data_IF_606871285221
#
_entry.id   IF_606871285221
#
_cell.length_a   1.000
_cell.length_b   1.000
_cell.length_c   1.000
_cell.angle_alpha   90.00
_cell.angle_beta   90.00
_cell.angle_gamma   90.00
#
_symmetry.space_group_name_H-M   'P 1'
#
loop_
_entity.id
_entity.type
_entity.pdbx_description
1 polymer ?
#
# COMPACT_ATOMS: atom_id res chain seq x y z
N UNK A 1 15.84 -0.99 -18.34
CA UNK A 1 15.92 -0.79 -19.42
C UNK A 1 15.02 -2.01 -20.46
N UNK A 2 16.01 -3.40 -19.78
CA UNK A 2 15.63 -4.47 -20.21
C UNK A 2 13.80 -5.23 -20.30
N UNK A 3 13.63 -5.08 -19.38
CA UNK A 3 11.70 -4.77 -19.09
C UNK A 3 10.86 -3.83 -20.06
N UNK A 4 11.01 -2.84 -20.29
CA UNK A 4 10.13 -2.02 -21.29
C UNK A 4 10.24 -2.54 -22.83
N UNK A 5 11.33 -3.56 -23.09
CA UNK A 5 11.61 -4.00 -24.33
C UNK A 5 10.57 -5.19 -24.23
N UNK A 6 10.42 -5.65 -23.32
CA UNK A 6 9.96 -7.58 -22.88
C UNK A 6 8.12 -7.40 -23.13
N UNK A 7 7.57 -5.37 -22.48
CA UNK A 7 6.31 -5.33 -22.86
C UNK A 7 6.30 -4.97 -24.05
N UNK A 8 7.20 -4.26 -24.49
CA UNK A 8 6.75 -3.99 -26.75
C UNK A 8 7.04 -4.92 -27.05
N UNK A 9 7.92 -6.19 -26.56
CA UNK A 9 8.07 -7.39 -27.54
C UNK A 9 6.44 -8.65 -27.23
N UNK A 10 5.86 -8.18 -26.46
CA UNK A 10 4.20 -8.85 -25.90
C UNK A 10 3.73 -8.08 -26.43
N UNK A 11 3.54 -6.87 -27.05
CA UNK A 11 2.54 -6.06 -27.93
C UNK A 11 1.74 -5.07 -26.66
N UNK A 12 2.18 -4.93 -25.67
CA UNK A 12 1.82 -4.06 -24.54
C UNK A 12 2.54 -2.64 -24.83
N UNK A 13 1.54 -1.46 -24.90
CA UNK A 13 1.53 -0.35 -25.47
C UNK A 13 2.01 -0.08 -23.92
N UNK A 14 3.48 1.06 -24.25
CA UNK A 14 4.64 0.84 -23.30
C UNK A 14 4.46 2.35 -23.75
N UNK A 15 4.22 3.32 -24.87
CA UNK A 15 4.62 4.55 -25.28
C UNK A 15 4.46 5.59 -24.32
N UNK A 16 3.50 5.60 -23.45
CA UNK A 16 2.66 6.65 -22.64
C UNK A 16 3.87 6.17 -21.28
N UNK A 17 4.81 5.34 -21.01
CA UNK A 17 5.49 4.82 -19.96
C UNK A 17 6.71 4.76 -20.24
N UNK A 18 7.36 4.72 -21.51
CA UNK A 18 8.60 4.58 -21.82
C UNK A 18 9.56 5.79 -21.57
N UNK A 19 9.43 6.93 -20.98
CA UNK A 19 10.01 7.94 -20.18
C UNK A 19 10.01 7.65 -19.14
N UNK A 20 9.16 6.92 -18.22
CA UNK A 20 9.95 6.04 -16.98
C UNK A 20 11.11 5.84 -16.90
N UNK A 21 12.56 6.05 -16.34
CA UNK A 21 13.24 6.02 -15.79
C UNK A 21 13.37 5.61 -14.06
N UNK A 22 13.93 4.37 -13.91
CA UNK A 22 14.02 4.46 -12.29
C UNK A 22 15.56 5.15 -11.82
N UNK A 23 16.44 5.60 -12.60
CA UNK A 23 17.28 6.51 -12.55
C UNK A 23 16.97 8.38 -12.04
N UNK A 24 15.56 8.71 -12.28
CA UNK A 24 15.04 9.90 -12.55
C UNK A 24 14.13 10.18 -11.85
N UNK A 25 14.15 9.50 -10.96
CA UNK A 25 13.14 9.55 -9.70
C UNK A 25 13.87 9.57 -8.17
N UNK A 26 13.95 10.72 -7.59
CA UNK A 26 14.39 10.57 -6.57
C UNK A 26 13.55 9.73 -5.38
N UNK A 27 13.95 9.22 -4.33
CA UNK A 27 13.27 8.54 -3.60
C UNK A 27 12.43 10.31 -2.80
N UNK A 28 11.19 9.88 -1.94
CA UNK A 28 10.50 11.49 -1.51
C UNK A 28 9.30 10.94 -0.06
N UNK A 29 9.39 11.16 0.89
CA UNK A 29 8.55 11.07 1.73
C UNK A 29 7.39 11.45 1.37
N UNK A 30 6.19 10.61 1.81
CA UNK A 30 5.00 10.49 1.38
C UNK A 30 4.20 11.61 2.47
N UNK A 31 3.16 12.84 2.05
CA UNK A 31 2.84 12.35 0.59
C UNK A 31 3.82 13.17 -0.30
N UNK A 32 3.91 12.78 -1.88
CA UNK A 32 4.24 13.61 -2.58
C UNK A 32 4.13 14.32 -2.82
N UNK A 33 4.49 15.64 -2.84
CA UNK A 33 4.16 17.35 -3.29
C UNK A 33 4.38 17.46 -4.55
N UNK A 34 3.93 16.58 -5.48
CA UNK A 34 4.04 17.37 -6.95
C UNK A 34 3.35 17.96 -7.70
N UNK A 35 3.29 18.82 -8.60
CA UNK A 35 2.40 19.38 -9.40
C UNK A 35 1.38 18.48 -9.77
N UNK A 36 0.27 19.34 -10.14
CA UNK A 36 -0.92 18.70 -10.95
C UNK A 36 -0.72 19.07 -12.14
N UNK A 37 -0.31 17.83 -13.29
CA UNK A 37 -0.36 17.80 -14.64
C UNK A 37 -1.35 17.89 -15.29
N UNK A 38 -1.48 18.89 -16.59
CA UNK A 38 -2.29 18.97 -17.02
C UNK A 38 -2.96 17.38 -17.71
N UNK A 39 -2.21 16.38 -17.66
CA UNK A 39 -2.49 14.98 -17.98
C UNK A 39 -3.35 14.45 -17.42
N UNK A 40 -3.20 14.81 -15.98
CA UNK A 40 -3.71 14.09 -14.80
C UNK A 40 -5.72 14.35 -14.77
N UNK A 41 -5.70 15.10 -15.55
CA UNK A 41 -7.30 15.93 -16.01
C UNK A 41 -7.98 15.38 -16.90
N UNK A 42 -7.35 14.61 -18.00
CA UNK A 42 -7.36 14.10 -19.41
C UNK A 42 -8.60 13.01 -18.44
N UNK A 43 -9.86 12.86 -19.61
CA UNK A 43 -10.52 11.05 -18.90
C UNK A 43 -9.67 9.85 -19.17
N UNK A 44 -9.43 8.91 -18.48
CA UNK A 44 -9.35 7.77 -18.80
C UNK A 44 -9.58 7.23 -19.60
N UNK A 45 -9.03 6.70 -20.96
CA UNK A 45 -8.89 6.00 -22.10
C UNK A 45 -9.35 4.27 -21.19
N UNK A 46 -10.11 3.52 -22.34
CA UNK A 46 -10.18 2.15 -21.81
C UNK A 46 -8.68 1.52 -21.68
N UNK A 47 -7.99 1.50 -22.64
CA UNK A 47 -6.76 1.08 -22.85
C UNK A 47 -5.68 1.36 -21.64
N UNK A 48 -5.77 2.68 -20.71
CA UNK A 48 -4.74 3.56 -20.06
C UNK A 48 -4.91 2.42 -18.65
N UNK A 49 -5.61 1.99 -17.96
CA UNK A 49 -6.02 1.35 -16.94
C UNK A 49 -5.30 -0.04 -17.17
N UNK A 50 -5.50 -0.95 -18.65
CA UNK A 50 -4.74 -2.11 -18.73
C UNK A 50 -3.50 -2.13 -18.91
N UNK A 51 -3.03 -0.90 -19.95
CA UNK A 51 -1.69 -0.83 -19.72
C UNK A 51 -0.69 -0.47 -18.63
N UNK A 52 -1.31 0.39 -17.30
CA UNK A 52 -1.26 0.68 -16.12
C UNK A 52 -0.78 -0.76 -15.33
N UNK A 53 -2.04 -1.56 -15.65
CA UNK A 53 -2.37 -2.62 -14.53
C UNK A 53 -1.31 -3.92 -15.19
N UNK A 54 -0.73 -3.71 -16.64
CA UNK A 54 0.30 -4.81 -16.82
C UNK A 54 1.55 -4.19 -16.21
N UNK A 55 2.00 -2.33 -16.39
CA UNK A 55 2.87 -2.20 -15.99
C UNK A 55 3.20 -2.70 -14.69
N UNK A 56 2.35 -2.13 -13.92
CA UNK A 56 2.35 -2.59 -11.84
C UNK A 56 2.31 -3.98 -11.90
N UNK A 57 1.97 -4.95 -12.44
CA UNK A 57 2.53 -6.09 -12.22
C UNK A 57 3.76 -6.53 -12.52
N UNK A 58 4.08 -6.39 -13.66
CA UNK A 58 5.70 -6.93 -14.23
C UNK A 58 6.77 -6.06 -13.31
N UNK A 59 6.23 -4.42 -12.55
CA UNK A 59 6.41 -4.02 -11.73
C UNK A 59 7.19 -4.99 -10.45
N UNK A 60 5.78 -4.97 -9.86
CA UNK A 60 5.77 -5.57 -8.65
C UNK A 60 6.81 -7.22 -8.75
N UNK A 61 6.79 -8.09 -9.83
CA UNK A 61 7.20 -9.20 -9.89
C UNK A 61 8.43 -8.85 -10.33
N UNK A 62 9.05 -8.03 -10.82
CA UNK A 62 11.02 -7.70 -11.18
C UNK A 62 11.24 -7.45 -9.37
N UNK A 63 10.55 -6.61 -9.10
CA UNK A 63 10.92 -5.85 -7.70
C UNK A 63 10.78 -7.02 -6.48
N UNK A 64 9.84 -7.93 -6.74
CA UNK A 64 9.95 -9.85 -5.88
C UNK A 64 10.91 -10.64 -6.46
N UNK A 65 11.71 -10.55 -7.55
CA UNK A 65 12.68 -11.12 -7.93
C UNK A 65 13.83 -10.27 -7.56
N UNK A 66 13.87 -9.18 -7.66
CA UNK A 66 15.35 -8.59 -7.03
C UNK A 66 15.81 -8.88 -5.68
N UNK A 67 14.53 -8.86 -4.99
CA UNK A 67 14.57 -9.05 -3.81
C UNK A 67 14.43 -10.65 -2.96
N UNK A 68 14.20 -11.52 -3.79
CA UNK A 68 13.67 -13.11 -3.22
C UNK A 68 14.81 -13.27 -2.79
N UNK A 69 15.90 -13.65 -3.25
CA UNK A 69 17.17 -14.37 -2.97
C UNK A 69 18.05 -13.73 -1.86
N UNK A 70 17.58 -12.13 -1.30
CA UNK A 70 17.92 -11.46 -0.02
C UNK A 70 17.88 -12.84 1.31
N UNK A 71 18.95 -12.61 2.27
CA UNK A 71 18.58 -13.40 3.52
C UNK A 71 18.17 -12.45 4.24
N UNK A 72 17.15 -12.47 5.20
CA UNK A 72 16.17 -12.18 6.78
C UNK A 72 17.82 -10.44 7.33
N UNK A 73 18.94 -11.13 7.18
CA UNK A 73 20.44 -10.37 7.41
C UNK A 73 20.35 -9.07 6.57
N UNK A 74 20.37 -9.45 5.12
CA UNK A 74 20.73 -8.64 4.25
C UNK A 74 19.29 -8.02 4.17
N UNK A 75 17.87 -8.63 4.02
CA UNK A 75 17.14 -7.39 3.95
C UNK A 75 16.96 -6.24 4.67
N UNK A 76 17.48 -6.39 6.52
CA UNK A 76 17.54 -5.74 7.51
C UNK A 76 18.49 -4.36 7.61
N UNK A 77 19.82 -5.20 6.95
CA UNK A 77 21.04 -4.33 6.92
C UNK A 77 20.99 -2.94 6.27
N UNK A 78 21.54 -1.73 6.91
CA UNK A 78 21.58 -0.47 6.36
C UNK A 78 23.23 -0.45 5.74
N UNK A 79 23.47 0.19 4.69
CA UNK A 79 24.56 0.17 4.21
C UNK A 79 25.88 1.52 4.73
N UNK A 80 24.87 2.24 5.19
CA UNK A 80 24.81 3.35 6.20
C UNK A 80 23.85 4.07 6.84
N UNK A 81 23.99 5.11 7.84
CA UNK A 81 23.41 5.45 8.82
C UNK A 81 21.98 6.37 8.19
N UNK A 82 22.13 6.35 6.87
CA UNK A 82 21.81 7.83 6.19
C UNK A 82 20.39 6.94 4.71
N UNK A 83 21.03 5.55 4.60
CA UNK A 83 20.25 4.96 3.70
C UNK A 83 19.39 3.73 4.44
N UNK A 84 18.30 3.86 3.42
CA UNK A 84 17.59 3.02 4.02
C UNK A 84 17.84 1.41 3.78
N UNK A 85 17.25 0.93 4.69
CA UNK A 85 17.61 -0.90 4.53
C UNK A 85 16.79 -0.93 3.26
N UNK A 86 16.66 -2.25 2.92
CA UNK A 86 15.92 -2.92 1.49
C UNK A 86 14.17 -2.98 2.85
N UNK A 87 14.45 -4.16 3.65
CA UNK A 87 13.24 -3.51 4.37
C UNK A 87 12.57 -2.46 4.84
N UNK A 88 12.95 -1.53 5.27
CA UNK A 88 12.69 -0.23 5.14
C UNK A 88 12.10 0.12 4.12
N UNK A 89 12.51 0.21 2.81
CA UNK A 89 12.40 0.51 1.46
C UNK A 89 10.90 0.02 0.66
N UNK A 90 11.21 -1.62 1.07
CA UNK A 90 9.58 -2.03 0.66
C UNK A 90 8.64 -1.78 1.96
N UNK A 91 8.74 -1.39 2.61
CA UNK A 91 7.50 -0.85 3.87
C UNK A 91 7.06 0.64 3.78
N UNK A 92 8.07 1.67 3.00
CA UNK A 92 7.83 2.90 2.60
C UNK A 92 7.12 2.57 1.45
N UNK A 93 7.42 1.58 0.32
CA UNK A 93 6.63 1.46 -1.01
C UNK A 93 4.90 0.67 -0.64
N UNK A 94 4.88 0.17 0.58
CA UNK A 94 3.14 -0.71 0.69
C UNK A 94 3.21 0.43 1.62
N UNK A 95 3.24 0.99 2.05
CA UNK A 95 2.54 2.20 2.62
C UNK A 95 2.00 3.28 2.09
N UNK A 96 2.83 3.61 1.05
CA UNK A 96 2.75 4.16 -0.11
C UNK A 96 1.61 4.34 -0.89
N UNK A 97 1.33 3.24 -1.86
CA UNK A 97 0.64 2.85 -2.39
C UNK A 97 -1.06 2.52 -1.84
N UNK A 98 -0.53 1.92 -0.52
CA UNK A 98 -2.04 2.09 0.33
C UNK A 98 -2.54 3.49 0.50
N UNK A 99 -1.39 4.56 0.92
CA UNK A 99 -2.52 6.07 1.27
C UNK A 99 -2.35 6.64 -0.43
N UNK A 100 -1.64 6.68 -1.24
CA UNK A 100 -1.97 7.50 -2.58
C UNK A 100 -3.23 6.74 -2.84
N UNK A 101 -3.81 5.23 -2.80
CA UNK A 101 -5.14 4.71 -3.59
C UNK A 101 -6.39 4.94 -2.65
N UNK A 102 -5.72 5.43 -1.46
CA UNK A 102 -7.17 5.90 -0.64
C UNK A 102 -7.12 7.43 -0.87
N UNK A 103 -6.36 8.04 -1.52
CA UNK A 103 -6.59 9.65 -2.06
C UNK A 103 -7.45 9.27 -3.43
N UNK A 104 -7.82 8.65 -4.32
CA UNK A 104 -9.41 8.40 -5.05
C UNK A 104 -10.18 8.06 -3.91
N UNK A 105 -10.93 9.40 -3.91
CA UNK A 105 -12.03 9.75 -3.16
C UNK A 105 -13.12 8.92 -3.51
N UNK A 106 -13.86 8.27 -2.72
CA UNK A 106 -15.48 6.75 -3.07
C UNK A 106 -14.97 5.90 -3.82
N UNK A 107 -13.60 5.15 -3.05
CA UNK A 107 -13.53 3.42 -3.22
C UNK A 107 -14.59 2.92 -2.83
N UNK A 108 -15.26 2.23 -3.73
CA UNK A 108 -15.95 2.08 -4.81
C UNK A 108 -17.17 3.00 -4.22
N UNK A 109 -18.76 3.56 -5.21
CA UNK A 109 -19.50 4.32 -4.83
C UNK A 109 -20.22 3.26 -3.44
N UNK A 110 -19.61 1.88 -3.37
CA UNK A 110 -19.72 0.70 -2.03
C UNK A 110 -18.60 0.96 -0.48
N UNK A 111 -18.97 2.12 -0.17
CA UNK A 111 -17.96 1.94 0.98
C UNK A 111 -17.57 0.50 1.42
N UNK A 112 -18.41 -0.41 1.74
CA UNK A 112 -18.93 -1.83 2.33
C UNK A 112 -17.10 -2.38 1.74
N UNK A 113 -16.90 -2.21 0.06
CA UNK A 113 -16.02 -3.51 -0.22
C UNK A 113 -15.12 -2.77 0.51
N UNK A 114 -14.82 -1.67 0.33
CA UNK A 114 -13.65 -1.27 0.90
C UNK A 114 -13.22 -1.39 2.52
N UNK A 115 -13.84 -1.62 3.62
CA UNK A 115 -13.91 -1.35 4.90
C UNK A 115 -13.47 -3.48 4.58
N UNK A 116 -14.59 -4.27 4.03
CA UNK A 116 -14.25 -5.75 4.21
C UNK A 116 -13.19 -5.98 3.18
N UNK A 117 -12.53 -5.19 2.53
CA UNK A 117 -10.76 -5.48 2.10
C UNK A 117 -10.50 -5.45 2.77
N UNK A 118 -9.93 -4.28 3.45
CA UNK A 118 -9.02 -4.03 4.51
C UNK A 118 -9.15 -4.78 5.77
N UNK A 119 -10.55 -5.34 5.68
CA UNK A 119 -10.60 -6.22 6.93
C UNK A 119 -10.02 -7.67 6.88
N UNK A 120 -10.04 -8.18 5.59
CA UNK A 120 -9.72 -9.29 5.22
C UNK A 120 -8.19 -9.47 5.13
N UNK A 121 -7.21 -8.34 5.22
CA UNK A 121 -5.96 -8.21 5.13
C UNK A 121 -5.60 -8.44 6.30
N UNK A 122 -6.14 -7.91 7.17
CA UNK A 122 -5.45 -7.93 8.75
C UNK A 122 -5.82 -9.52 9.48
N UNK A 123 -7.30 -9.70 8.84
CA UNK A 123 -7.87 -10.93 9.30
C UNK A 123 -6.71 -12.51 8.97
N UNK A 124 -6.25 -11.85 7.57
CA UNK A 124 -5.26 -12.65 6.83
C UNK A 124 -3.96 -12.83 7.86
N UNK A 125 -3.35 -11.66 7.98
CA UNK A 125 -2.15 -11.50 8.52
C UNK A 125 -2.02 -12.13 9.95
N UNK A 126 -3.31 -11.70 10.63
CA UNK A 126 -3.28 -12.90 11.90
C UNK A 126 -2.96 -14.29 11.72
N UNK A 127 -4.05 -14.92 10.65
CA UNK A 127 -4.60 -16.19 11.07
C UNK A 127 -2.64 -16.74 10.16
N UNK A 128 -1.38 -16.20 9.71
CA UNK A 128 -0.70 -16.69 9.31
C UNK A 128 0.37 -16.39 9.88
N UNK A 129 0.37 -15.89 11.21
CA UNK A 129 1.69 -15.82 11.89
C UNK A 129 1.93 -17.03 12.80
N UNK A 130 3.50 -16.65 12.38
CA UNK A 130 4.29 -18.10 13.60
C UNK A 130 4.08 -17.87 15.00
N UNK A 131 4.50 -18.90 16.16
CA UNK A 131 4.54 -18.69 17.33
C UNK A 131 5.42 -17.79 17.88
N UNK A 132 6.69 -17.36 17.20
CA UNK A 132 7.76 -16.43 17.55
C UNK A 132 7.63 -14.96 16.83
N UNK A 133 6.94 -15.02 15.85
CA UNK A 133 5.79 -13.42 15.49
C UNK A 133 5.13 -12.73 16.41
N UNK A 134 4.57 -13.80 17.45
CA UNK A 134 3.35 -13.20 18.13
C UNK A 134 4.01 -12.90 19.97
N UNK A 135 5.35 -13.03 19.74
CA UNK A 135 5.88 -12.54 20.71
C UNK A 135 7.03 -11.59 20.91
N UNK A 136 7.21 -10.94 19.60
CA UNK A 136 8.17 -10.34 18.82
C UNK A 136 7.58 -8.78 19.90
N UNK A 137 8.78 -8.34 20.29
CA UNK A 137 8.57 -6.32 20.38
C UNK A 137 9.24 -5.68 19.01
N UNK A 138 8.74 -4.84 18.99
CA UNK A 138 9.13 -3.76 17.11
C UNK A 138 8.68 -2.52 18.13
N UNK A 139 9.94 -1.91 18.03
CA UNK A 139 9.87 -0.50 18.00
C UNK A 139 9.98 0.33 17.03
N UNK A 140 8.78 0.62 16.78
CA UNK A 140 8.77 1.83 15.89
C UNK A 140 8.17 3.06 16.21
N UNK A 141 9.19 4.38 15.57
CA UNK A 141 9.10 5.56 15.94
C UNK A 141 9.37 5.84 17.60
N UNK A 142 9.91 5.25 18.03
CA UNK A 142 10.33 5.26 19.74
C UNK A 142 9.21 4.32 20.43
N UNK A 143 8.65 3.66 19.77
CA UNK A 143 7.18 3.24 20.42
C UNK A 143 7.09 1.29 20.50
N UNK A 144 7.23 1.05 21.73
CA UNK A 144 7.07 -0.81 21.74
C UNK A 144 5.79 -1.06 21.06
N UNK A 145 5.60 -1.65 20.24
CA UNK A 145 4.54 -2.56 19.47
C UNK A 145 4.50 -4.11 19.40
N UNK A 146 3.30 -4.64 20.32
CA UNK A 146 3.63 -6.62 20.00
C UNK A 146 1.98 -6.41 19.41
N UNK A 147 2.31 -7.68 18.96
CA UNK A 147 0.77 -7.74 18.12
C UNK A 147 -0.38 -8.17 19.39
N UNK A 148 0.28 -8.39 20.19
CA UNK A 148 -1.14 -7.68 21.36
C UNK A 148 -1.38 -7.08 21.32
N UNK A 149 -0.72 -6.02 21.27
CA UNK A 149 -0.95 -4.62 21.60
C UNK A 149 -1.79 -3.93 19.84
N UNK A 150 -1.45 -4.22 19.17
CA UNK A 150 -1.99 -3.83 17.91
C UNK A 150 -3.33 -4.84 17.99
N UNK A 151 -3.37 -5.63 18.25
CA UNK A 151 -4.83 -6.06 18.29
C UNK A 151 -5.74 -5.86 19.29
N UNK A 152 -5.21 -5.13 20.19
CA UNK A 152 -5.92 -4.29 21.29
C UNK A 152 -6.50 -2.65 20.62
N UNK A 153 -5.44 -2.11 19.92
CA UNK A 153 -5.59 -1.21 19.30
C UNK A 153 -6.70 -1.19 18.24
N UNK A 154 -6.60 -2.14 17.00
CA UNK A 154 -7.56 -2.62 16.32
C UNK A 154 -8.91 -2.77 16.99
N UNK A 155 -9.68 -3.09 17.72
CA UNK A 155 -10.68 -3.19 18.34
C UNK A 155 -11.38 -2.14 19.17
N UNK A 156 -10.21 -1.75 20.01
CA UNK A 156 -10.46 -0.43 20.69
C UNK A 156 -11.30 0.57 19.58
N UNK A 157 -10.63 0.56 18.25
CA UNK A 157 -10.72 1.55 17.40
C UNK A 157 -12.07 0.92 16.60
N UNK A 158 -12.12 -0.30 16.29
CA UNK A 158 -13.54 -0.56 15.48
C UNK A 158 -15.03 -0.21 16.83
N UNK A 159 -15.03 -0.47 18.03
CA UNK A 159 -15.52 -0.12 18.88
C UNK A 159 -15.94 1.08 19.15
N UNK A 160 -15.14 2.21 18.96
CA UNK A 160 -15.13 3.74 18.83
C UNK A 160 -15.75 4.02 17.92
N UNK A 161 -15.65 3.42 16.99
CA UNK A 161 -16.21 4.33 15.62
C UNK A 161 -17.64 3.42 15.06
N UNK A 162 -17.96 2.44 15.56
CA UNK A 162 -19.22 1.75 15.82
C UNK A 162 -20.37 2.61 16.67
N UNK A 163 -19.52 2.95 17.73
CA UNK A 163 -20.44 4.01 18.22
C UNK A 163 -20.50 4.89 17.76
N UNK A 164 -19.28 5.92 17.07
CA UNK A 164 -19.91 7.33 17.01
C UNK A 164 -20.54 7.33 15.18
N UNK A 165 -20.68 6.05 14.19
CA UNK A 165 -21.68 5.82 13.40
C UNK A 165 -22.92 5.56 13.58
N UNK A 166 -23.39 5.02 15.43
CA UNK A 166 -24.54 4.74 15.57
C UNK A 166 -25.00 6.63 15.98
N UNK A 167 -24.24 6.71 16.47
CA UNK A 167 -24.59 8.20 16.75
C UNK A 167 -25.14 9.39 15.62
N UNK A 168 -24.14 9.51 15.26
CA UNK A 168 -24.50 9.73 13.02
C UNK A 168 -25.63 9.15 12.80
N UNK A 169 -26.03 7.87 12.37
CA UNK A 169 -27.25 7.39 12.16
C UNK A 169 -28.72 8.01 12.90
N UNK A 170 -28.50 7.83 14.09
CA UNK A 170 -29.56 8.38 15.25
C UNK A 170 -29.81 9.66 14.90
N UNK A 171 -28.67 10.92 14.68
CA UNK A 171 -28.64 12.44 14.36
C UNK A 171 -29.32 12.97 12.87
N UNK A 172 -28.87 11.36 12.10
CA UNK A 172 -30.01 11.50 10.47
C UNK A 172 -31.75 11.36 10.17
N UNK A 173 -31.74 11.21 12.01
CA UNK A 173 -33.05 10.72 12.08
C UNK A 173 -33.39 9.18 11.58
N UNK A 174 -32.96 8.59 11.68
CA UNK A 174 -33.20 6.78 11.42
C UNK A 174 -32.48 6.05 12.83
N UNK A 175 -33.28 5.06 13.17
CA UNK A 175 -33.02 4.19 14.24
C UNK A 175 -31.74 3.91 13.68
N UNK A 176 -30.62 2.72 14.74
CA UNK A 176 -29.66 2.29 14.39
C UNK A 176 -30.00 0.53 14.65
N UNK A 177 -30.48 0.20 13.60
CA UNK A 177 -30.56 -1.52 13.62
C UNK A 177 -29.52 -1.89 14.38
N UNK A 178 -29.80 -2.93 15.23
CA UNK A 178 -28.50 -3.83 16.05
C UNK A 178 -28.20 -4.97 15.36
#
# INVERSE_FOLDING_TARGET
RAYLELLDARGVAVEHWKGLDSERFAVAENPPEGPFYPEDKAPLEEHDLRDFLHVFEVQQAALIALVSELSVEDMERKPDADTWSVREALEHMMTTQAALLSRLEQWPKDPFNTLQSIHRVVFQRFTVMEPAETMAVRTIRGRPWTVRRVMRCILEHEWEHYGHVKEIITALGRSPKG
#
